data_IF_544972673481
#
_entry.id   IF_544972673481
#
_cell.length_a   1.000
_cell.length_b   1.000
_cell.length_c   1.000
_cell.angle_alpha   90.00
_cell.angle_beta   90.00
_cell.angle_gamma   90.00
#
_symmetry.space_group_name_H-M   'P 1'
#
loop_
_entity.id
_entity.type
_entity.pdbx_description
1 polymer ?
#
# COMPACT_ATOMS: atom_id res chain seq x y z
N UNK A 1 6.06 12.19 -11.05
CA UNK A 1 5.00 11.64 -11.85
C UNK A 1 4.73 10.25 -12.43
N UNK A 2 5.22 9.23 -11.15
CA UNK A 2 4.67 8.49 -11.20
C UNK A 2 3.07 7.69 -11.16
N UNK A 3 2.22 6.79 -11.71
CA UNK A 3 1.38 6.56 -11.48
C UNK A 3 -0.03 7.01 -12.46
N UNK A 4 0.92 7.13 -14.11
CA UNK A 4 -0.69 7.45 -15.23
C UNK A 4 -1.41 6.22 -15.41
N UNK A 5 -2.70 6.24 -15.58
CA UNK A 5 -3.35 5.87 -16.00
C UNK A 5 -3.18 5.36 -17.28
N UNK A 6 -3.02 6.17 -18.39
CA UNK A 6 -2.73 6.01 -19.74
C UNK A 6 -1.26 5.19 -19.99
N UNK A 7 -0.43 5.27 -19.12
CA UNK A 7 0.80 4.38 -19.81
C UNK A 7 0.36 2.96 -18.80
N UNK A 8 -0.48 2.62 -18.30
CA UNK A 8 -0.58 1.73 -17.48
C UNK A 8 -1.34 0.85 -18.53
N UNK A 9 -2.51 1.54 -19.06
CA UNK A 9 -3.29 1.20 -19.99
C UNK A 9 -2.44 0.50 -21.33
N UNK A 10 -1.51 1.48 -21.94
CA UNK A 10 -0.80 1.09 -22.90
C UNK A 10 0.22 -0.08 -22.41
N UNK A 11 0.22 -0.35 -21.48
CA UNK A 11 1.11 -1.28 -21.05
C UNK A 11 0.61 -2.77 -21.04
N UNK A 12 -0.62 -2.83 -21.01
CA UNK A 12 -1.78 -4.02 -20.58
C UNK A 12 -1.79 -3.96 -22.18
N UNK A 13 -2.08 -3.27 -22.85
CA UNK A 13 -2.41 -3.45 -24.40
C UNK A 13 -1.47 -4.09 -25.13
N UNK A 14 -0.24 -3.96 -25.15
CA UNK A 14 1.18 -4.18 -24.99
C UNK A 14 1.18 -5.83 -24.73
N UNK A 15 0.24 -6.57 -23.48
CA UNK A 15 0.18 -7.73 -23.06
C UNK A 15 1.30 -7.76 -21.64
N UNK A 16 1.16 -6.86 -21.23
CA UNK A 16 2.18 -7.16 -19.79
C UNK A 16 1.58 -7.38 -18.78
N UNK A 17 2.12 -8.67 -18.25
CA UNK A 17 1.08 -9.66 -17.28
C UNK A 17 1.10 -9.35 -15.99
N UNK A 18 -0.28 -9.19 -15.72
CA UNK A 18 -0.49 -8.18 -14.07
C UNK A 18 0.13 -9.61 -13.02
N UNK A 19 -0.51 -10.91 -13.29
CA UNK A 19 0.26 -11.97 -12.44
C UNK A 19 1.61 -12.07 -12.14
N UNK A 20 2.84 -11.49 -12.87
CA UNK A 20 3.51 -11.20 -12.03
C UNK A 20 4.73 -10.36 -11.16
N UNK A 21 5.12 -11.25 -10.16
CA UNK A 21 5.98 -10.84 -8.94
C UNK A 21 6.99 -10.20 -8.69
N UNK A 22 7.13 -9.31 -7.81
CA UNK A 22 7.96 -8.34 -7.72
C UNK A 22 9.05 -9.22 -6.35
N UNK A 23 10.28 -8.85 -6.00
CA UNK A 23 11.04 -9.68 -5.13
C UNK A 23 10.89 -9.89 -3.85
N UNK A 24 9.81 -9.03 -3.74
CA UNK A 24 8.66 -9.21 -2.38
C UNK A 24 7.09 -9.95 -2.07
N UNK A 25 7.12 -10.74 -3.61
CA UNK A 25 5.78 -11.75 -4.00
C UNK A 25 4.77 -10.55 -4.08
N UNK A 26 5.12 -9.22 -4.31
CA UNK A 26 3.83 -8.17 -4.61
C UNK A 26 3.22 -8.36 -6.32
N UNK A 27 2.15 -8.98 -6.41
CA UNK A 27 1.69 -8.89 -8.08
C UNK A 27 1.59 -7.45 -8.09
N UNK A 28 1.36 -6.96 -9.70
CA UNK A 28 0.85 -5.61 -9.88
C UNK A 28 -0.25 -4.82 -8.96
N UNK A 29 -1.25 -5.82 -8.87
CA UNK A 29 -2.28 -5.22 -7.75
C UNK A 29 -1.82 -4.31 -6.59
N UNK A 30 -1.28 -5.37 -5.76
CA UNK A 30 -0.26 -5.46 -4.53
C UNK A 30 0.63 -4.24 -4.20
N UNK A 31 1.52 -4.55 -5.94
CA UNK A 31 2.47 -2.84 -5.79
C UNK A 31 1.71 -1.72 -5.68
N UNK A 32 0.42 -1.26 -6.79
CA UNK A 32 -0.81 -0.09 -7.00
C UNK A 32 -1.03 0.21 -5.47
N UNK A 33 -1.28 -0.95 -4.44
CA UNK A 33 -1.67 -0.89 -2.62
C UNK A 33 -0.61 -0.44 -2.39
N UNK A 34 0.57 -1.05 -2.41
CA UNK A 34 1.57 -0.40 -1.98
C UNK A 34 2.21 0.74 -2.40
N UNK A 35 1.85 1.11 -3.60
CA UNK A 35 2.28 3.16 -3.34
C UNK A 35 1.44 3.70 -2.89
N UNK A 36 0.04 3.42 -2.84
CA UNK A 36 -0.48 4.49 -1.84
C UNK A 36 -0.28 4.22 -0.62
N UNK A 37 0.27 3.34 -0.27
CA UNK A 37 0.43 3.27 1.21
C UNK A 37 1.61 4.40 1.71
N UNK A 38 2.28 4.68 0.79
CA UNK A 38 3.48 5.33 0.76
C UNK A 38 3.63 6.71 0.16
N UNK A 39 2.29 6.97 -0.72
CA UNK A 39 1.99 8.36 -1.23
C UNK A 39 0.68 8.61 -1.05
N UNK A 40 0.32 9.60 -0.02
CA UNK A 40 -0.97 10.25 -0.44
C UNK A 40 -2.04 10.49 -1.47
N UNK A 41 -0.68 11.51 -2.40
CA UNK A 41 -0.94 12.01 -3.69
C UNK A 41 -1.53 11.08 -4.68
N UNK A 42 -0.48 9.67 -4.97
CA UNK A 42 -0.94 8.39 -5.90
C UNK A 42 -2.60 8.37 -5.05
N UNK A 43 -2.60 7.66 -3.93
CA UNK A 43 -3.57 7.03 -3.03
C UNK A 43 -5.20 7.69 -3.58
N UNK A 44 -4.86 9.47 -3.28
CA UNK A 44 -6.15 10.02 -3.76
C UNK A 44 -6.03 10.38 -5.07
N UNK A 45 -5.40 10.36 -5.76
CA UNK A 45 -6.04 10.57 -7.27
C UNK A 45 -5.73 9.94 -8.24
N UNK A 46 -4.57 8.67 -7.98
CA UNK A 46 -4.15 8.00 -9.12
C UNK A 46 -4.58 6.54 -9.17
N UNK A 47 -4.55 6.10 -8.20
CA UNK A 47 -4.93 4.86 -7.94
C UNK A 47 -6.36 4.33 -8.30
N UNK A 48 -7.34 5.49 -8.04
CA UNK A 48 -8.69 5.22 -8.64
C UNK A 48 -8.48 4.62 -10.26
N UNK A 49 -7.80 5.18 -11.21
CA UNK A 49 -7.65 4.99 -12.43
C UNK A 49 -6.81 3.39 -12.76
N UNK A 50 -5.84 3.67 -12.02
CA UNK A 50 -4.97 1.83 -11.74
C UNK A 50 -5.27 0.70 -11.34
N UNK A 51 -5.95 0.91 -10.39
CA UNK A 51 -6.89 -0.48 -9.38
C UNK A 51 -7.93 -1.15 -10.22
N UNK A 52 -9.02 -0.38 -10.92
CA UNK A 52 -9.71 -1.08 -12.19
C UNK A 52 -8.91 -1.87 -12.83
N UNK A 53 -7.64 -1.82 -13.61
CA UNK A 53 -7.15 -2.04 -14.64
C UNK A 53 -5.76 -3.31 -13.88
N UNK A 54 -5.54 -3.54 -12.98
CA UNK A 54 -5.05 -4.50 -12.41
C UNK A 54 -5.64 -5.23 -11.49
N UNK A 55 -6.62 -5.34 -10.99
CA UNK A 55 -7.91 -6.20 -10.64
C UNK A 55 -7.68 -7.51 -10.96
N UNK A 56 -7.33 -8.33 -9.83
CA UNK A 56 -7.46 -9.61 -10.06
C UNK A 56 -8.89 -10.25 -9.56
N UNK A 57 -9.25 -11.25 -10.12
CA UNK A 57 -10.76 -11.61 -9.62
C UNK A 57 -10.78 -12.16 -8.41
N UNK A 58 -9.98 -12.92 -7.54
CA UNK A 58 -10.00 -13.46 -6.33
C UNK A 58 -8.65 -13.66 -5.98
N UNK A 59 -8.35 -13.99 -4.20
CA UNK A 59 -7.15 -13.99 -4.08
C UNK A 59 -7.69 -15.64 -3.28
N UNK A 60 -6.99 -16.79 -3.73
CA UNK A 60 -7.29 -18.13 -3.19
C UNK A 60 -6.48 -18.04 -1.83
N UNK A 61 -6.49 -18.28 -0.46
CA UNK A 61 -5.90 -18.57 0.69
C UNK A 61 -6.14 -20.38 0.62
N UNK A 62 -5.04 -20.40 1.96
CA UNK A 62 -5.70 -21.62 2.62
C UNK A 62 -5.14 -21.28 4.16
N UNK A 63 -5.97 -21.93 4.96
CA UNK A 63 -5.90 -21.73 6.34
C UNK A 63 -6.36 -23.33 6.98
N UNK A 64 -5.35 -24.13 8.11
CA UNK A 64 -6.06 -24.85 8.64
C UNK A 64 -6.58 -26.31 7.83
N UNK A 65 -6.06 -26.30 6.55
CA UNK A 65 -6.72 -26.97 5.83
C UNK A 65 -8.17 -26.61 5.22
N UNK A 66 -8.06 -25.65 5.09
CA UNK A 66 -9.14 -25.11 4.38
C UNK A 66 -9.19 -24.04 3.05
N UNK A 67 -9.91 -24.16 2.20
CA UNK A 67 -9.35 -23.34 1.13
C UNK A 67 -10.00 -22.66 1.29
N UNK A 68 -10.30 -21.15 0.72
CA UNK A 68 -11.00 -19.98 0.36
C UNK A 68 -10.87 -19.38 -0.30
N UNK A 69 -12.02 -18.96 -1.27
CA UNK A 69 -11.40 -17.91 -2.75
C UNK A 69 -12.67 -16.88 -2.00
N UNK A 70 -11.85 -16.00 -2.07
CA UNK A 70 -11.76 -14.74 -1.71
C UNK A 70 -12.20 -13.35 -3.02
N UNK A 71 -13.39 -13.25 -3.28
CA UNK A 71 -13.73 -12.80 -4.34
C UNK A 71 -13.01 -11.18 -4.40
N UNK A 72 -12.90 -10.21 -5.61
CA UNK A 72 -12.75 -8.62 -5.32
C UNK A 72 -13.74 -7.92 -4.57
N UNK A 73 -15.08 -8.22 -4.90
CA UNK A 73 -16.01 -7.52 -4.52
C UNK A 73 -15.77 -7.42 -2.90
N UNK A 74 -15.35 -8.52 -1.88
CA UNK A 74 -14.90 -8.46 -0.86
C UNK A 74 -13.99 -7.73 0.33
N UNK A 75 -14.75 -6.77 1.67
CA UNK A 75 -13.89 -6.29 2.10
C UNK A 75 -12.41 -7.58 2.37
N UNK A 76 -12.71 -8.72 2.61
CA UNK A 76 -11.80 -9.62 2.65
C UNK A 76 -10.61 -9.40 1.95
N UNK A 77 -11.34 -9.57 0.11
CA UNK A 77 -9.86 -9.49 -0.85
C UNK A 77 -9.09 -8.27 -0.44
N UNK A 78 -9.79 -6.71 -0.16
CA UNK A 78 -8.99 -5.92 -0.41
C UNK A 78 -7.98 -5.81 0.82
N UNK A 79 -8.79 -5.72 2.15
CA UNK A 79 -7.63 -5.96 3.34
C UNK A 79 -6.65 -6.82 3.19
N UNK A 80 -7.05 -8.10 2.99
CA UNK A 80 -6.24 -9.14 2.72
C UNK A 80 -4.68 -8.44 1.31
N UNK A 81 -5.12 -8.24 0.61
CA UNK A 81 -4.10 -7.72 -0.07
C UNK A 81 -3.38 -6.25 0.36
N UNK A 82 -3.84 -5.57 0.96
CA UNK A 82 -3.31 -4.17 1.44
C UNK A 82 -2.25 -4.79 1.95
N UNK A 83 -2.80 -5.30 3.40
CA UNK A 83 -1.73 -6.06 4.91
C UNK A 83 -0.78 -7.18 3.81
N UNK A 84 -0.79 -7.53 3.23
CA UNK A 84 -0.04 -8.57 2.16
C UNK A 84 1.36 -7.49 1.06
N UNK A 85 0.86 -6.38 1.10
CA UNK A 85 1.44 -5.21 0.38
C UNK A 85 2.56 -4.74 1.24
N UNK A 86 2.04 -4.30 2.58
CA UNK A 86 2.61 -3.42 2.84
C UNK A 86 3.61 -4.03 5.21
N UNK A 87 2.65 -5.26 5.00
CA UNK A 87 3.54 -5.96 6.36
C UNK A 87 4.87 -5.91 6.62
N UNK A 88 5.60 -6.16 5.74
CA UNK A 88 7.29 -6.64 5.74
C UNK A 88 8.01 -4.92 5.71
N UNK A 89 6.87 -4.30 4.92
CA UNK A 89 7.91 -2.61 5.09
C UNK A 89 7.39 -2.18 6.39
N UNK A 90 5.74 -2.30 6.40
CA UNK A 90 5.39 -1.09 7.95
C UNK A 90 5.77 -1.72 9.22
N UNK A 91 6.36 -3.26 9.72
CA UNK A 91 6.98 -3.48 10.62
C UNK A 91 8.20 -3.13 10.77
N UNK A 92 9.04 -2.89 9.54
CA UNK A 92 10.43 -2.39 9.90
C UNK A 92 10.44 -1.30 10.45
N UNK A 93 9.71 -0.50 10.09
CA UNK A 93 9.87 1.03 10.68
C UNK A 93 9.35 0.87 11.88
N UNK A 94 8.71 0.20 13.20
CA UNK A 94 8.11 0.48 14.06
C UNK A 94 9.52 0.99 15.06
N UNK A 95 9.09 1.29 15.95
CA UNK A 95 9.68 1.47 17.72
C UNK A 95 9.91 0.93 18.48
N UNK A 96 10.84 0.45 18.93
CA UNK A 96 11.01 -0.56 19.92
C UNK A 96 10.35 -0.59 21.31
N UNK A 97 8.79 -0.12 21.29
CA UNK A 97 8.05 0.12 22.19
C UNK A 97 6.62 -0.35 21.56
N UNK A 98 6.07 -0.47 20.69
CA UNK A 98 5.08 -0.78 19.96
C UNK A 98 4.86 -1.99 19.60
N UNK A 99 3.78 -2.87 19.84
CA UNK A 99 3.48 -4.46 19.05
C UNK A 99 4.27 -4.37 17.90
N UNK A 100 4.83 -5.61 17.61
CA UNK A 100 4.77 -5.77 16.72
C UNK A 100 3.89 -6.40 15.05
N UNK A 101 3.31 -5.08 15.24
CA UNK A 101 1.71 -5.32 14.19
C UNK A 101 1.36 -4.07 14.00
N UNK A 102 0.27 -3.99 12.40
CA UNK A 102 -0.06 -2.72 11.34
C UNK A 102 -1.79 -2.34 12.61
N UNK A 103 -1.15 -1.13 13.16
CA UNK A 103 -2.00 -0.97 14.12
C UNK A 103 -3.48 -0.57 12.86
N UNK A 104 -4.72 -0.72 13.40
CA UNK A 104 -5.91 -0.09 12.76
C UNK A 104 -5.89 1.22 12.80
N UNK A 105 -5.06 1.99 13.46
CA UNK A 105 -5.61 3.78 12.93
C UNK A 105 -4.99 3.92 11.78
N UNK A 106 -3.78 3.42 12.01
CA UNK A 106 -2.96 3.80 10.33
C UNK A 106 -3.64 3.04 8.92
N UNK A 107 -4.37 2.45 9.63
CA UNK A 107 -4.99 2.11 7.90
C UNK A 107 -6.53 2.51 7.71
N UNK A 108 -6.89 3.18 9.11
CA UNK A 108 -7.91 4.02 8.91
C UNK A 108 -7.59 5.23 8.30
N UNK A 109 -6.33 6.03 8.33
CA UNK A 109 -5.81 7.04 8.07
C UNK A 109 -5.73 6.69 6.51
N UNK A 110 -4.94 5.63 5.75
CA UNK A 110 -4.31 5.38 4.84
C UNK A 110 -6.13 5.21 4.24
N UNK A 111 -6.72 4.23 4.07
CA UNK A 111 -8.07 4.15 4.18
C UNK A 111 -9.09 5.54 3.64
N UNK A 112 -8.89 6.44 4.41
CA UNK A 112 -9.61 7.71 4.48
C UNK A 112 -9.26 8.72 3.04
N UNK A 113 -8.07 7.95 1.95
CA UNK A 113 -7.70 8.40 1.24
C UNK A 113 -7.95 7.79 -0.55
N UNK A 114 -8.41 6.82 -0.02
CA UNK A 114 -9.31 6.05 -1.12
C UNK A 114 -9.97 6.73 -1.77
N UNK A 115 -10.61 6.74 -3.25
CA UNK A 115 -11.66 7.38 -3.90
C UNK A 115 -12.63 6.42 -3.70
N UNK A 116 -14.08 7.01 -3.78
CA UNK A 116 -15.25 5.68 -3.92
C UNK A 116 -15.33 4.25 -4.78
N UNK A 117 -14.72 4.55 -5.99
CA UNK A 117 -14.40 3.44 -6.69
C UNK A 117 -13.25 2.33 -6.04
N UNK A 118 -12.99 2.52 -5.40
CA UNK A 118 -12.07 0.92 -4.74
C UNK A 118 -12.64 0.65 -3.15
N UNK A 119 -13.05 1.49 -2.29
CA UNK A 119 -13.09 1.47 -0.95
C UNK A 119 -14.51 2.69 -0.75
N UNK A 120 -15.59 1.96 -0.65
CA UNK A 120 -16.72 2.54 -0.36
C UNK A 120 -16.97 3.50 1.44
N UNK A 121 -17.51 4.60 1.22
CA UNK A 121 -17.34 5.05 2.61
C UNK A 121 -17.45 4.36 3.98
N UNK A 122 -18.52 3.60 3.79
CA UNK A 122 -18.90 3.12 5.17
C UNK A 122 -17.64 1.68 5.40
N UNK A 123 -16.69 1.51 4.47
CA UNK A 123 -15.74 0.53 4.58
C UNK A 123 -14.49 1.54 5.48
N UNK A 124 -14.40 2.92 5.15
CA UNK A 124 -13.50 3.71 5.78
C UNK A 124 -13.77 3.76 7.59
N UNK A 125 -14.91 3.43 7.88
CA UNK A 125 -15.13 3.19 9.45
C UNK A 125 -14.48 2.54 10.35
N UNK A 126 -14.24 3.25 11.44
CA UNK A 126 -13.40 2.34 12.47
C UNK A 126 -14.50 1.00 12.68
N UNK A 127 -15.51 1.54 13.58
CA UNK A 127 -16.39 0.44 13.65
C UNK A 127 -16.42 -1.25 12.41
N UNK A 128 -16.72 -0.24 11.17
CA UNK A 128 -16.43 -1.32 10.42
C UNK A 128 -15.48 -2.46 9.99
N UNK A 129 -14.28 -1.61 10.44
CA UNK A 129 -12.81 -2.10 9.96
C UNK A 129 -12.39 -2.94 11.18
N UNK A 130 -13.03 -2.41 12.50
CA UNK A 130 -12.47 -3.25 13.71
C UNK A 130 -13.19 -4.63 13.43
N UNK A 131 -14.61 -4.61 13.24
CA UNK A 131 -15.51 -5.78 13.02
C UNK A 131 -15.15 -6.62 12.72
N UNK A 132 -14.59 -6.13 10.97
CA UNK A 132 -14.09 -7.10 9.92
C UNK A 132 -12.95 -7.67 10.34
N UNK A 133 -11.53 -7.30 10.92
CA UNK A 133 -10.64 -7.79 11.48
C UNK A 133 -10.96 -8.62 12.48
N UNK A 134 -11.91 -8.09 13.54
CA UNK A 134 -12.03 -9.30 14.61
C UNK A 134 -12.98 -10.51 14.62
N UNK A 135 -13.93 -10.03 13.64
CA UNK A 135 -13.99 -11.42 12.84
C UNK A 135 -13.52 -12.80 12.03
N UNK A 136 -12.63 -11.89 12.07
CA UNK A 136 -11.56 -12.86 10.99
C UNK A 136 -10.24 -13.71 11.73
N UNK A 137 -10.13 -13.13 13.13
CA UNK A 137 -9.07 -13.87 13.97
C UNK A 137 -8.80 -15.03 14.07
N UNK A 138 -7.55 -15.79 13.77
CA UNK A 138 -7.70 -17.18 14.19
C UNK A 138 -7.79 -17.34 15.73
N UNK A 139 -8.22 -16.81 16.27
CA UNK A 139 -8.87 -17.26 17.94
C UNK A 139 -10.12 -17.10 17.62
N UNK A 140 -11.13 -16.84 16.74
CA UNK A 140 -12.26 -16.52 16.53
C UNK A 140 -12.66 -17.98 16.25
N UNK A 141 -13.79 -18.93 16.99
CA UNK A 141 -14.08 -19.99 17.09
C UNK A 141 -16.25 -19.38 16.15
N UNK A 142 -15.83 -19.28 15.27
CA UNK A 142 -17.27 -18.66 14.42
C UNK A 142 -17.08 -19.76 12.93
N UNK A 143 -18.35 -20.29 12.40
CA UNK A 143 -18.13 -21.12 10.94
C UNK A 143 -18.19 -19.95 9.80
N UNK A 144 -18.13 -18.90 9.89
CA UNK A 144 -18.03 -18.41 8.76
C UNK A 144 -16.33 -17.47 8.65
N UNK A 145 -15.69 -17.49 10.34
CA UNK A 145 -14.43 -17.25 10.19
C UNK A 145 -13.70 -17.85 9.31
N UNK A 146 -12.74 -16.99 8.59
CA UNK A 146 -11.85 -17.06 7.74
C UNK A 146 -10.40 -17.49 8.36
N UNK A 147 -10.05 -17.24 9.50
CA UNK A 147 -8.90 -17.13 10.44
C UNK A 147 -7.77 -16.35 9.46
N UNK A 148 -8.04 -14.78 9.10
CA UNK A 148 -6.90 -14.11 8.26
C UNK A 148 -6.20 -13.48 8.60
N UNK A 149 -6.20 -13.38 9.92
CA UNK A 149 -5.55 -12.11 10.99
C UNK A 149 -5.39 -12.99 12.42
N UNK A 150 -3.93 -12.49 12.71
CA UNK A 150 -4.23 -12.52 14.47
C UNK A 150 -3.50 -11.27 14.98
N UNK A 151 -4.77 -11.39 15.89
CA UNK A 151 -3.96 -9.99 16.93
C UNK A 151 -2.85 -10.08 17.52
N UNK A 152 -2.25 -8.88 17.50
CA UNK A 152 -0.69 -9.37 18.54
C UNK A 152 -0.87 -8.48 20.00
N UNK A 153 -2.18 -7.23 19.46
CA UNK A 153 -1.82 -6.31 20.59
C UNK A 153 -3.52 -5.61 20.70
N UNK A 154 -3.92 -4.42 21.41
CA UNK A 154 -5.06 -3.68 21.44
C UNK A 154 -5.12 -3.00 19.77
N UNK A 155 -6.25 -3.36 18.77
CA UNK A 155 -5.50 -2.64 17.09
C UNK A 155 -4.80 -3.26 17.05
N UNK A 156 -3.92 -3.99 16.93
CA UNK A 156 -2.84 -4.53 16.68
C UNK A 156 -2.70 -5.66 16.15
N UNK A 157 -2.78 -5.76 14.33
CA UNK A 157 -2.94 -7.11 13.85
C UNK A 157 -1.88 -7.46 12.77
N UNK A 158 -1.57 -8.36 12.30
CA UNK A 158 -0.59 -9.01 11.67
C UNK A 158 -1.61 -10.46 10.44
N UNK A 159 -0.43 -10.93 9.58
CA UNK A 159 -1.32 -11.60 8.92
C UNK A 159 -1.60 -12.75 9.59
N UNK A 160 -2.54 -13.94 9.81
CA UNK A 160 -1.89 -15.44 10.32
C UNK A 160 -0.76 -16.34 9.89
N UNK A 161 -0.19 -16.32 10.91
CA UNK A 161 1.29 -16.95 10.36
C UNK A 161 1.09 -18.30 9.64
N UNK A 162 -0.14 -19.15 9.75
CA UNK A 162 -0.77 -20.39 8.78
C UNK A 162 -1.13 -19.92 7.98
N UNK A 163 -1.19 -19.22 7.34
CA UNK A 163 -1.51 -18.22 6.14
C UNK A 163 -0.81 -18.45 4.80
N UNK A 164 -1.76 -19.69 3.58
CA UNK A 164 -0.77 -20.03 2.43
C UNK A 164 -2.12 -19.29 1.39
N UNK A 165 -1.09 -18.86 0.37
CA UNK A 165 -1.49 -18.47 -0.74
C UNK A 165 -1.25 -19.41 -1.88
N UNK A 166 -2.04 -19.41 -2.89
CA UNK A 166 -2.11 -19.76 -4.44
C UNK A 166 -1.35 -19.24 -4.85
N UNK A 167 -0.36 -19.60 -5.01
CA UNK A 167 0.88 -18.55 -5.94
C UNK A 167 1.74 -19.99 -7.46
N UNK A 168 1.56 -19.74 -8.77
CA UNK A 168 2.02 -20.69 -9.64
C UNK A 168 1.69 -21.54 -9.37
N UNK A 169 0.14 -22.07 -8.94
CA UNK A 169 -0.44 -23.38 -8.29
C UNK A 169 0.36 -24.46 -7.25
N UNK A 170 1.39 -23.29 -6.52
CA UNK A 170 1.71 -23.99 -5.40
C UNK A 170 1.18 -23.21 -3.89
N UNK A 171 0.75 -23.87 -2.99
CA UNK A 171 0.54 -23.11 -1.56
C UNK A 171 2.03 -22.63 -1.11
N UNK A 172 1.96 -21.31 -0.73
CA UNK A 172 3.18 -21.05 -0.50
C UNK A 172 2.37 -20.50 0.84
N UNK A 173 3.33 -20.74 2.10
CA UNK A 173 3.21 -19.39 3.17
C UNK A 173 3.39 -17.75 2.59
N UNK A 174 2.31 -16.91 3.53
CA UNK A 174 2.35 -15.79 3.21
C UNK A 174 3.79 -15.01 3.67
N UNK A 175 4.22 -15.59 4.59
CA UNK A 175 5.61 -15.06 5.47
C UNK A 175 6.54 -15.19 4.65
N UNK A 176 7.04 -16.73 4.06
CA UNK A 176 7.75 -17.06 2.92
C UNK A 176 7.78 -15.79 1.63
N UNK A 177 5.66 -15.74 1.09
CA UNK A 177 5.94 -14.70 -0.25
C UNK A 177 6.82 -13.61 0.18
N UNK A 178 6.44 -12.35 1.15
CA UNK A 178 6.13 -11.39 1.62
C UNK A 178 8.36 -11.02 1.99
N UNK A 179 8.92 -12.53 2.12
CA UNK A 179 10.06 -11.95 2.85
C UNK A 179 10.54 -12.00 3.70
N UNK A 180 9.52 -11.52 5.14
CA UNK A 180 9.86 -11.04 5.99
C UNK A 180 11.21 -12.01 6.72
N UNK A 181 11.83 -11.06 7.03
CA UNK A 181 13.49 -10.94 7.88
C UNK A 181 14.28 -11.50 7.04
N UNK A 182 14.11 -11.30 5.59
CA UNK A 182 15.59 -11.33 4.68
C UNK A 182 16.33 -10.64 3.61
N UNK A 183 15.77 -8.86 4.14
CA UNK A 183 16.46 -7.76 2.93
C UNK A 183 16.91 -7.00 3.73
N UNK A 184 18.30 -6.52 3.30
CA UNK A 184 18.98 -4.79 3.74
C UNK A 184 18.50 -3.97 2.59
N UNK A 185 18.05 -4.83 1.48
CA UNK A 185 17.44 -3.70 -0.12
C UNK A 185 16.27 -3.20 0.03
N UNK A 186 15.90 -3.46 1.20
CA UNK A 186 14.30 -2.56 1.09
C UNK A 186 14.12 -1.34 2.26
N UNK A 187 15.18 -1.31 2.67
CA UNK A 187 15.69 0.23 3.21
C UNK A 187 15.99 1.08 2.15
N UNK A 188 16.53 1.09 1.01
CA UNK A 188 16.32 2.12 0.02
C UNK A 188 15.20 2.02 -1.15
N UNK A 189 14.61 1.51 -1.41
CA UNK A 189 13.06 1.78 -1.83
C UNK A 189 11.79 2.50 -0.68
N UNK A 190 11.74 2.13 0.36
CA UNK A 190 11.35 2.51 1.46
C UNK A 190 11.92 3.70 1.23
N UNK A 191 13.50 4.16 1.80
CA UNK A 191 13.72 6.00 1.63
C UNK A 191 14.03 6.32 0.85
N UNK A 192 13.57 5.86 -0.93
CA UNK A 192 13.16 6.89 -1.68
C UNK A 192 11.69 6.86 -1.68
N UNK A 193 10.61 6.21 -1.19
CA UNK A 193 9.13 6.07 -1.17
C UNK A 193 8.70 7.11 -0.21
N UNK A 194 9.80 7.17 0.93
CA UNK A 194 9.58 8.13 2.09
C UNK A 194 10.17 9.55 1.44
N UNK A 195 11.18 9.94 1.13
CA UNK A 195 11.62 11.12 0.38
C UNK A 195 10.61 11.36 -0.76
N UNK A 196 10.05 10.77 -1.52
CA UNK A 196 8.95 11.45 -2.59
C UNK A 196 7.86 11.69 -1.46
N UNK A 197 7.22 11.25 -0.37
CA UNK A 197 6.17 11.85 0.21
C UNK A 197 6.43 12.58 1.12
N UNK A 198 7.83 12.61 1.59
CA UNK A 198 7.94 14.08 2.54
C UNK A 198 8.20 14.86 1.42
N UNK A 199 8.75 15.05 0.29
CA UNK A 199 8.65 16.07 -1.09
C UNK A 199 6.91 16.44 -1.25
N UNK A 200 6.29 15.84 -1.24
CA UNK A 200 4.61 16.22 -1.54
C UNK A 200 4.17 16.64 -0.35
N UNK A 201 4.62 16.02 0.91
CA UNK A 201 4.16 16.83 1.74
C UNK A 201 4.25 18.24 2.09
N UNK A 202 6.01 18.54 1.99
CA UNK A 202 6.41 19.78 1.80
C UNK A 202 5.67 20.80 0.28
N UNK A 203 5.42 20.05 -0.86
CA UNK A 203 4.63 21.25 -2.03
C UNK A 203 3.43 21.20 -1.43
N UNK A 204 2.80 20.93 -0.61
CA UNK A 204 1.15 20.81 -0.09
C UNK A 204 1.46 21.64 1.05
N UNK A 205 2.68 21.89 2.02
CA UNK A 205 2.37 23.08 2.90
C UNK A 205 3.19 24.47 1.89
N UNK A 206 3.85 24.28 1.45
CA UNK A 206 4.04 25.67 0.18
C UNK A 206 3.14 26.30 -0.43
N UNK A 207 2.11 25.33 -1.01
CA UNK A 207 0.98 25.89 -1.81
C UNK A 207 -0.04 26.46 -0.82
N UNK A 208 -0.21 26.09 0.81
CA UNK A 208 -0.74 26.73 1.69
C UNK A 208 -0.42 28.18 1.98
N UNK A 209 1.36 28.30 1.81
CA UNK A 209 2.02 29.25 2.15
C UNK A 209 1.75 30.22 1.23
N UNK A 210 1.50 30.27 0.05
CA UNK A 210 1.42 30.84 -1.60
C UNK A 210 -0.08 32.06 -1.27
N UNK A 211 -0.74 31.24 -0.02
CA UNK A 211 -1.95 31.91 -0.15
C UNK A 211 -2.22 33.16 1.42
N UNK A 212 -0.94 33.27 1.66
CA UNK A 212 -0.79 33.91 3.41
C UNK A 212 -0.86 35.49 2.61
N UNK A 213 -0.97 36.31 3.42
CA UNK A 213 -0.54 37.76 3.30
C UNK A 213 0.81 38.35 3.27
N UNK A 214 1.72 37.28 4.09
CA UNK A 214 3.27 37.13 3.79
C UNK A 214 3.90 37.12 2.49
N UNK A 215 3.11 36.16 1.62
CA UNK A 215 3.78 36.21 0.36
C UNK A 215 4.05 37.03 -0.74
N UNK A 216 3.55 38.24 -0.08
CA UNK A 216 3.55 40.08 -1.56
C UNK A 216 4.91 40.00 -0.91
N UNK A 217 6.10 39.42 -0.05
CA UNK A 217 7.21 40.17 0.27
C UNK A 217 7.67 39.66 -0.35
N UNK A 218 8.44 40.20 -1.18
CA UNK A 218 9.77 39.93 -2.36
C UNK A 218 10.81 38.91 -2.03
N UNK A 219 11.26 38.97 -0.63
CA UNK A 219 12.38 38.40 -0.29
C UNK A 219 11.66 36.57 0.34
N UNK A 220 10.56 36.60 1.33
CA UNK A 220 10.16 35.33 1.05
C UNK A 220 9.33 34.79 0.23
N UNK A 221 8.80 35.44 -0.69
CA UNK A 221 8.81 34.82 -2.49
C UNK A 221 9.49 34.09 -3.24
N UNK A 222 10.90 34.76 -3.13
CA UNK A 222 11.89 34.27 -4.06
C UNK A 222 12.64 32.60 -2.84
N UNK A 223 12.21 32.90 -1.95
CA UNK A 223 12.89 32.03 -0.90
C UNK A 223 12.12 30.72 -1.07
N UNK A 224 10.61 30.42 -1.17
CA UNK A 224 8.93 29.98 -0.91
C UNK A 224 9.45 29.10 -2.97
N UNK A 225 9.79 30.00 -3.82
CA UNK A 225 9.90 29.70 -4.74
C UNK A 225 11.09 28.66 -5.19
N UNK A 226 12.21 28.88 -4.84
CA UNK A 226 13.50 28.15 -4.64
C UNK A 226 13.10 26.83 -4.00
N UNK A 227 12.74 26.79 -2.74
CA UNK A 227 12.00 25.35 -1.78
C UNK A 227 11.46 24.59 -2.72
N UNK A 228 10.46 25.63 -3.32
CA UNK A 228 9.33 24.24 -4.00
C UNK A 228 9.78 23.83 -5.58
N UNK A 229 10.97 24.66 -6.06
CA UNK A 229 11.33 23.69 -7.27
C UNK A 229 12.65 23.09 -6.84
N UNK A 230 13.18 22.53 -5.00
CA UNK A 230 14.14 21.75 -5.01
C UNK A 230 13.63 20.80 -4.67
N UNK A 231 12.12 20.78 -3.69
CA UNK A 231 11.29 19.48 -3.59
C UNK A 231 10.45 18.99 -5.00
N UNK A 232 9.88 19.56 -5.86
CA UNK A 232 9.51 19.03 -7.30
C UNK A 232 10.64 18.35 -8.06
N UNK A 233 12.05 18.97 -7.75
CA UNK A 233 12.65 17.90 -8.76
C UNK A 233 13.66 16.69 -7.30
N UNK A 234 13.67 16.78 -6.07
CA UNK A 234 13.46 15.85 -5.63
C UNK A 234 12.34 14.06 -5.55
N UNK A 235 11.29 15.24 -5.70
CA UNK A 235 10.12 14.54 -6.08
C UNK A 235 10.02 12.92 -7.44
N UNK A 236 10.61 14.25 -8.63
CA UNK A 236 11.09 13.71 -9.45
C UNK A 236 11.78 12.93 -9.77
N UNK A 237 13.22 12.95 -9.13
CA UNK A 237 14.13 12.15 -9.20
C UNK A 237 14.30 10.97 -8.34
N UNK A 238 13.59 11.10 -7.27
CA UNK A 238 12.84 9.98 -6.74
C UNK A 238 12.06 9.05 -7.10
N UNK A 239 11.03 9.32 -8.25
CA UNK A 239 9.91 8.79 -8.78
C UNK A 239 10.49 7.83 -10.09
N UNK A 240 11.78 8.89 -10.55
CA UNK A 240 12.09 8.50 -11.76
C UNK A 240 13.38 7.03 -11.39
N UNK A 241 13.89 6.85 -10.02
CA UNK A 241 14.40 5.57 -9.66
C UNK A 241 13.95 4.95 -8.97
N UNK A 242 12.57 5.28 -8.73
CA UNK A 242 11.73 4.16 -8.35
C UNK A 242 11.33 3.40 -9.95
N UNK A 243 10.73 4.00 -10.97
CA UNK A 243 10.47 3.93 -12.25
C UNK A 243 11.85 2.98 -13.10
N UNK A 244 12.94 3.14 -12.44
CA UNK A 244 13.93 2.69 -13.04
C UNK A 244 14.51 1.30 -12.64
N UNK A 245 13.91 1.32 -11.16
CA UNK A 245 14.43 0.26 -10.56
C UNK A 245 12.98 -1.01 -10.33
N UNK A 246 11.67 -0.45 -10.82
CA UNK A 246 10.89 -1.13 -11.89
C UNK A 246 11.24 -2.12 -12.83
N UNK A 247 11.38 -0.97 -13.47
CA UNK A 247 11.94 -1.49 -15.25
C UNK A 247 13.14 -2.60 -15.18
N UNK A 248 13.79 -2.19 -14.30
CA UNK A 248 15.62 -2.64 -14.49
C UNK A 248 15.19 -4.31 -13.60
N UNK A 249 14.24 -4.14 -12.56
CA UNK A 249 13.86 -5.75 -12.44
C UNK A 249 12.71 -6.64 -13.02
N UNK A 250 11.95 -6.15 -13.59
CA UNK A 250 11.27 -6.98 -14.58
C UNK A 250 10.76 -6.73 -15.81
N UNK A 251 11.77 -6.38 -16.51
CA UNK A 251 12.16 -6.49 -18.07
C UNK A 251 13.09 -7.78 -17.91
#
# INVERSE_FOLDING_TARGET
MAGSGKITEALLDSGANISLRDNFGRNVLQQAIFQSYFSEGFARAKIGEIYPMVLTENIKVKVDNRLIKLNYHSIDFFVLNFLISIQASALKTRTFFEPDGIKVDDLLEKFSLFPENILYGYRKQRAYLSAHLAKNEISKNTSDNRQLYKRVGHGFYILNPNLELLVDDNWTNVYELIKFGNNENDSHLINLRAGSERSENMLKVYARDKHTSNYESFGFRKDLEERIAEHQKMLLESNEQILKYIIEKYA
#
